data_IF_524822940006
#
_entry.id   IF_524822940006
#
_cell.length_a   1.000
_cell.length_b   1.000
_cell.length_c   1.000
_cell.angle_alpha   90.00
_cell.angle_beta   90.00
_cell.angle_gamma   90.00
#
_symmetry.space_group_name_H-M   'P 1'
#
loop_
_entity.id
_entity.type
_entity.pdbx_description
1 polymer ?
#
# COMPACT_ATOMS: atom_id res chain seq x y z
N UNK A 1 -17.09 -32.41 64.41
CA UNK A 1 -16.38 -32.64 63.64
C UNK A 1 -15.97 -31.22 62.36
N UNK A 2 -15.52 -30.41 62.41
CA UNK A 2 -15.99 -29.50 61.25
C UNK A 2 -14.87 -29.62 60.14
N UNK A 3 -15.39 -29.95 58.82
CA UNK A 3 -14.43 -30.35 57.75
C UNK A 3 -14.23 -28.77 57.13
N UNK A 4 -12.97 -28.81 57.14
CA UNK A 4 -12.28 -27.50 56.23
C UNK A 4 -12.61 -28.14 55.16
N UNK A 5 -13.16 -26.99 54.07
CA UNK A 5 -13.18 -26.75 52.90
C UNK A 5 -11.97 -25.86 52.01
N UNK A 6 -10.84 -26.62 51.95
CA UNK A 6 -10.42 -25.41 51.05
C UNK A 6 -10.42 -25.65 49.90
N UNK A 7 -10.40 -24.41 49.72
CA UNK A 7 -10.63 -24.13 47.70
C UNK A 7 -9.20 -23.60 47.60
N UNK A 8 -9.24 -24.35 46.52
CA UNK A 8 -7.70 -24.05 45.64
C UNK A 8 -8.60 -23.32 44.50
N UNK A 9 -8.10 -22.05 45.00
CA UNK A 9 -8.05 -20.42 43.68
C UNK A 9 -6.75 -21.17 42.33
N UNK A 10 -7.06 -21.86 41.58
CA UNK A 10 -5.78 -22.15 40.65
C UNK A 10 -6.00 -20.53 39.92
N UNK A 11 -4.98 -19.72 40.50
CA UNK A 11 -4.37 -18.27 39.61
C UNK A 11 -3.94 -19.06 38.23
N UNK A 12 -4.87 -18.93 36.68
CA UNK A 12 -4.52 -19.21 35.71
C UNK A 12 -3.48 -17.80 35.31
N UNK A 13 -2.30 -18.28 34.88
CA UNK A 13 -1.51 -16.84 34.49
C UNK A 13 -1.92 -17.08 32.63
N UNK A 14 -2.94 -16.08 32.25
CA UNK A 14 -2.62 -16.23 30.82
C UNK A 14 -1.74 -15.36 30.36
N UNK A 15 -0.63 -16.25 29.84
CA UNK A 15 0.42 -15.10 29.50
C UNK A 15 0.22 -14.22 27.95
N UNK A 16 -0.03 -13.54 28.38
CA UNK A 16 -0.43 -12.56 27.30
C UNK A 16 1.17 -12.45 26.01
N UNK A 17 0.98 -13.21 25.38
CA UNK A 17 2.04 -13.12 24.45
C UNK A 17 1.93 -11.68 23.62
N UNK A 18 2.75 -11.07 23.57
CA UNK A 18 2.43 -9.55 22.92
C UNK A 18 2.78 -10.46 21.42
N UNK A 19 1.45 -10.33 20.96
CA UNK A 19 1.27 -10.06 19.16
C UNK A 19 1.62 -9.17 19.04
N UNK A 20 3.60 -9.08 18.36
CA UNK A 20 3.79 -8.08 17.69
C UNK A 20 3.15 -7.72 16.15
N UNK A 21 2.29 -7.01 16.09
CA UNK A 21 1.95 -6.97 15.04
C UNK A 21 2.97 -5.85 14.11
N UNK A 22 3.78 -6.16 13.87
CA UNK A 22 4.55 -5.62 13.15
C UNK A 22 4.38 -5.28 11.42
N UNK A 23 3.37 -4.19 11.76
CA UNK A 23 3.91 -3.43 10.77
C UNK A 23 4.91 -2.52 10.44
N UNK A 24 5.91 -3.73 10.04
CA UNK A 24 7.50 -3.23 9.62
C UNK A 24 7.09 -2.74 8.40
N UNK A 25 7.59 -1.17 7.96
CA UNK A 25 7.83 -1.18 6.93
C UNK A 25 9.42 -1.61 6.65
N UNK A 26 10.18 -2.13 6.92
CA UNK A 26 11.00 -2.60 7.25
C UNK A 26 11.89 -3.30 6.32
N UNK A 27 10.60 -4.13 5.44
CA UNK A 27 10.96 -4.85 4.77
C UNK A 27 10.98 -4.44 3.16
N UNK A 28 10.80 -2.93 3.03
CA UNK A 28 10.98 -1.96 1.98
C UNK A 28 11.82 -1.49 1.68
N UNK A 29 12.80 -1.19 0.94
CA UNK A 29 14.09 -0.12 0.63
C UNK A 29 14.05 1.07 0.34
N UNK A 30 13.16 1.69 1.47
CA UNK A 30 12.36 3.22 1.03
C UNK A 30 13.50 3.96 0.81
N UNK A 31 14.49 3.99 0.56
CA UNK A 31 15.84 4.81 -0.29
C UNK A 31 16.04 4.15 -1.86
N UNK A 32 15.55 3.36 -2.29
CA UNK A 32 15.09 3.17 -3.13
C UNK A 32 13.43 3.27 -4.16
N UNK A 33 13.77 3.62 -5.09
CA UNK A 33 12.56 3.85 -6.18
C UNK A 33 13.39 3.18 -7.77
N UNK A 34 12.09 1.71 -7.80
CA UNK A 34 12.16 1.18 -9.24
C UNK A 34 10.99 1.41 -9.92
N UNK A 35 11.27 1.37 -11.21
CA UNK A 35 9.62 1.88 -11.88
C UNK A 35 9.40 0.46 -13.07
N UNK A 36 8.13 -0.27 -12.96
CA UNK A 36 7.98 -1.09 -14.25
C UNK A 36 6.53 -0.48 -15.17
N UNK A 37 6.41 -0.73 -16.11
CA UNK A 37 5.55 -0.74 -17.33
C UNK A 37 4.97 -2.02 -17.04
N UNK A 38 3.53 -2.28 -16.93
CA UNK A 38 2.88 -3.28 -17.11
C UNK A 38 1.01 -3.21 -17.27
N UNK A 39 0.60 -3.97 -16.97
CA UNK A 39 -0.76 -4.36 -16.79
C UNK A 39 -0.97 -4.65 -15.41
N UNK A 40 -2.14 -4.14 -14.87
CA UNK A 40 -2.94 -4.49 -13.45
C UNK A 40 -3.65 -5.83 -13.97
N UNK A 41 -3.28 -6.79 -12.88
CA UNK A 41 -4.08 -8.04 -12.97
C UNK A 41 -4.77 -8.21 -12.44
N UNK A 42 -4.54 -7.48 -10.94
CA UNK A 42 -5.95 -7.95 -10.06
C UNK A 42 -5.67 -6.48 -8.39
N UNK A 43 -6.74 -6.44 -7.91
CA UNK A 43 -6.98 -5.39 -6.89
C UNK A 43 -7.44 -5.87 -5.95
N UNK A 44 -6.48 -5.84 -4.89
CA UNK A 44 -7.02 -6.70 -3.59
C UNK A 44 -7.48 -4.77 -2.78
N UNK A 45 -8.68 -4.53 -2.25
CA UNK A 45 -9.13 -3.18 -1.76
C UNK A 45 -9.61 -4.32 -0.64
N UNK A 46 -8.91 -4.11 0.55
CA UNK A 46 -9.54 -4.99 1.56
C UNK A 46 -8.06 -4.60 3.29
N UNK A 47 -9.11 -4.72 3.98
CA UNK A 47 -8.38 -4.73 5.32
C UNK A 47 -7.23 -5.88 5.45
N UNK A 48 -6.28 -5.24 6.31
CA UNK A 48 -5.43 -4.14 6.68
C UNK A 48 -4.53 -3.26 5.47
N UNK A 49 -4.30 -4.15 4.33
CA UNK A 49 -3.55 -3.50 2.94
C UNK A 49 -4.41 -3.77 2.09
N UNK A 50 -4.49 -2.59 0.90
CA UNK A 50 -4.55 -3.16 -0.16
C UNK A 50 -3.23 -3.33 -1.29
N UNK A 51 -3.72 -3.98 -1.54
CA UNK A 51 -2.64 -5.08 -2.62
C UNK A 51 -2.89 -4.32 -3.98
N UNK A 52 -1.97 -4.41 -5.18
CA UNK A 52 -2.40 -4.42 -6.85
C UNK A 52 -1.39 -4.97 -7.02
N UNK A 53 -1.70 -6.30 -8.15
CA UNK A 53 -0.58 -7.31 -8.82
C UNK A 53 -0.80 -6.82 -10.13
N UNK A 54 0.78 -6.47 -10.68
CA UNK A 54 0.90 -6.00 -12.10
C UNK A 54 2.02 -6.93 -12.87
N UNK A 55 1.53 -7.53 -13.66
CA UNK A 55 2.35 -8.41 -14.60
C UNK A 55 2.92 -7.35 -15.66
N UNK A 56 4.00 -6.88 -15.52
CA UNK A 56 5.11 -5.94 -15.97
C UNK A 56 6.32 -6.15 -15.93
N UNK A 57 7.04 -5.25 -16.33
CA UNK A 57 8.66 -5.65 -16.38
C UNK A 57 9.07 -3.99 -16.23
N UNK A 58 10.38 -4.21 -15.53
CA UNK A 58 11.57 -3.56 -15.30
C UNK A 58 12.19 -2.62 -16.79
N UNK A 59 12.31 -3.49 -17.78
CA UNK A 59 12.89 -2.55 -18.45
C UNK A 59 12.28 -3.23 -19.60
N UNK A 60 12.39 -2.41 -21.03
CA UNK A 60 11.90 -2.91 -22.36
C UNK A 60 12.15 -4.13 -22.58
N UNK A 61 11.63 -4.90 -23.21
CA UNK A 61 12.04 -6.08 -23.90
C UNK A 61 12.36 -7.31 -22.73
N UNK A 62 12.13 -6.65 -21.25
CA UNK A 62 12.81 -7.77 -20.74
C UNK A 62 10.76 -8.66 -20.39
N UNK A 63 11.04 -9.98 -19.94
CA UNK A 63 10.09 -10.90 -19.75
C UNK A 63 9.24 -10.27 -18.53
N UNK A 64 8.07 -10.21 -18.78
CA UNK A 64 7.21 -10.01 -17.60
C UNK A 64 6.89 -10.61 -16.40
N UNK A 65 7.16 -10.62 -15.44
CA UNK A 65 6.54 -10.80 -14.56
C UNK A 65 5.69 -10.57 -13.40
N UNK A 66 5.11 -11.30 -12.56
CA UNK A 66 4.09 -10.90 -11.44
C UNK A 66 4.36 -9.96 -10.29
N UNK A 67 3.87 -8.72 -9.78
CA UNK A 67 4.87 -7.84 -9.09
C UNK A 67 3.70 -7.48 -7.91
N UNK A 68 3.73 -8.00 -7.02
CA UNK A 68 2.70 -7.07 -5.48
C UNK A 68 3.24 -5.77 -5.20
N UNK A 69 2.42 -5.28 -5.24
CA UNK A 69 2.30 -3.91 -4.47
C UNK A 69 1.19 -3.02 -3.95
N UNK A 70 2.04 -2.89 -2.17
CA UNK A 70 1.58 -2.90 -0.73
C UNK A 70 1.25 -1.38 -1.12
N UNK A 71 -0.02 -1.32 0.03
CA UNK A 71 -0.29 0.10 0.67
C UNK A 71 -0.78 0.04 1.59
N UNK A 72 -0.99 1.40 2.43
CA UNK A 72 -1.98 1.79 3.16
C UNK A 72 -3.28 1.15 3.11
N UNK A 73 -4.13 1.23 4.63
CA UNK A 73 -5.58 0.01 4.61
C UNK A 73 -6.44 1.38 3.72
N UNK A 74 -7.34 0.51 3.26
CA UNK A 74 -8.61 1.26 2.56
C UNK A 74 -8.94 2.88 2.56
N UNK A 75 -8.84 2.49 3.98
CA UNK A 75 -9.48 3.85 4.87
C UNK A 75 -8.57 4.80 4.70
N UNK A 76 -7.38 4.81 4.95
CA UNK A 76 -6.09 5.75 4.83
C UNK A 76 -5.98 6.33 3.44
N UNK A 77 -6.66 5.64 2.48
CA UNK A 77 -6.07 5.60 1.00
C UNK A 77 -7.62 7.15 0.45
N UNK A 78 -8.63 6.36 1.23
CA UNK A 78 -9.93 7.05 0.90
C UNK A 78 -9.79 8.52 1.28
N UNK A 79 -9.33 8.58 2.81
CA UNK A 79 -9.04 9.65 3.47
C UNK A 79 -7.92 10.60 2.69
N UNK A 80 -7.02 10.47 2.29
CA UNK A 80 -5.68 10.86 1.81
C UNK A 80 -6.60 11.98 0.36
N UNK A 81 -7.53 11.54 -0.40
CA UNK A 81 -7.99 11.53 -1.19
C UNK A 81 -8.22 10.50 -2.39
N UNK A 82 -8.46 10.93 -3.71
CA UNK A 82 -7.98 10.41 -4.55
C UNK A 82 -8.26 8.95 -5.45
N UNK A 83 -8.42 8.62 -3.87
CA UNK A 83 -8.61 6.98 -4.13
C UNK A 83 -10.05 6.47 -4.21
N UNK A 84 -9.67 5.41 -4.74
CA UNK A 84 -11.69 5.17 -4.46
C UNK A 84 -11.37 2.94 -4.88
N UNK A 85 -11.82 2.31 -4.90
CA UNK A 85 -12.33 0.99 -4.83
C UNK A 85 -12.02 1.18 -6.74
N UNK A 86 -12.55 1.85 -7.66
CA UNK A 86 -12.36 1.95 -9.28
C UNK A 86 -11.21 2.52 -9.69
N UNK A 87 -10.46 3.31 -8.59
CA UNK A 87 -9.50 4.27 -8.95
C UNK A 87 -8.47 3.62 -10.11
N UNK A 88 -8.10 2.14 -10.11
CA UNK A 88 -7.37 1.22 -10.58
C UNK A 88 -7.95 0.12 -10.84
N UNK A 89 -8.18 -0.78 -11.76
CA UNK A 89 -8.62 -1.60 -12.43
C UNK A 89 -8.16 -2.91 -12.99
N UNK A 90 -7.89 -4.22 -12.91
CA UNK A 90 -8.19 -5.19 -13.66
C UNK A 90 -8.02 -4.50 -15.64
N UNK A 91 -6.91 -5.19 -15.63
CA UNK A 91 -6.71 -4.50 -17.63
C UNK A 91 -5.87 -3.54 -17.83
N UNK A 92 -6.06 -2.11 -16.82
CA UNK A 92 -5.38 -0.82 -17.06
C UNK A 92 -3.95 -0.83 -17.49
N UNK A 93 -3.33 -0.45 -18.43
CA UNK A 93 -1.98 -0.36 -18.48
C UNK A 93 -1.45 0.81 -17.67
N UNK A 94 -0.27 0.92 -17.04
CA UNK A 94 0.30 1.40 -15.71
C UNK A 94 1.61 1.54 -15.70
N UNK A 95 2.44 2.70 -15.27
CA UNK A 95 3.52 2.47 -14.91
C UNK A 95 3.74 2.71 -13.25
N UNK A 96 4.26 1.82 -12.98
CA UNK A 96 4.18 1.85 -11.27
C UNK A 96 5.70 2.18 -10.73
N UNK A 97 5.98 3.03 -9.83
CA UNK A 97 7.21 3.24 -8.72
C UNK A 97 6.92 2.82 -7.62
N UNK A 98 7.84 2.32 -7.14
CA UNK A 98 8.12 1.57 -5.73
C UNK A 98 9.10 1.53 -4.87
N UNK A 99 9.17 1.54 -3.89
CA UNK A 99 10.49 0.43 -3.02
C UNK A 99 10.07 -0.75 -2.73
N UNK A 100 11.64 -1.16 -3.51
CA UNK A 100 11.49 -2.57 -3.87
C UNK A 100 11.87 -3.15 -2.05
N UNK A 101 10.93 -5.09 -2.12
CA UNK A 101 11.56 -5.82 -0.98
C UNK A 101 13.18 -5.53 -0.68
N UNK A 102 13.54 -6.05 0.15
CA UNK A 102 14.47 -6.02 0.28
C UNK A 102 15.60 -7.70 0.31
N UNK A 103 14.46 -8.33 0.51
CA UNK A 103 14.72 -10.12 0.38
C UNK A 103 14.97 -10.54 -1.28
N UNK A 104 15.04 -8.89 -2.20
CA UNK A 104 14.85 -9.17 -3.81
C UNK A 104 13.70 -9.69 -4.42
N UNK A 105 12.45 -9.92 -3.43
CA UNK A 105 10.94 -10.65 -3.78
C UNK A 105 10.54 -9.40 -5.31
N UNK A 106 9.54 -10.31 -5.50
CA UNK A 106 8.97 -9.20 -6.86
C UNK A 106 7.83 -8.22 -6.66
N UNK A 107 8.19 -7.28 -5.84
CA UNK A 107 7.12 -6.51 -5.16
C UNK A 107 7.89 -5.40 -4.18
N UNK A 108 6.65 -5.04 -3.59
CA UNK A 108 7.50 -3.51 -2.88
C UNK A 108 6.19 -2.75 -2.45
N UNK A 109 6.59 -1.60 -1.50
CA UNK A 109 5.62 -0.47 -1.30
C UNK A 109 5.71 0.94 -2.58
N UNK A 110 4.26 0.85 -2.65
CA UNK A 110 3.53 1.69 -4.21
C UNK A 110 3.97 3.05 -3.64
N UNK A 111 4.91 3.95 -3.84
CA UNK A 111 4.69 5.21 -4.15
C UNK A 111 3.56 5.94 -5.17
N UNK A 112 3.94 5.29 -6.59
CA UNK A 112 3.07 6.06 -7.66
C UNK A 112 2.75 5.34 -8.20
N UNK A 113 1.27 4.93 -8.97
CA UNK A 113 0.68 4.67 -10.56
C UNK A 113 0.34 5.63 -11.26
N UNK A 114 0.33 5.17 -12.27
CA UNK A 114 0.33 6.31 -13.20
C UNK A 114 -0.77 5.17 -14.64
N UNK A 115 -1.68 5.61 -14.50
CA UNK A 115 -2.86 5.42 -16.00
C UNK A 115 -2.26 6.00 -16.76
N UNK A 116 -1.60 4.99 -17.78
CA UNK A 116 -0.91 5.29 -18.92
C UNK A 116 -2.12 5.81 -20.44
N UNK A 117 -3.84 5.34 -20.28
CA UNK A 117 -4.14 5.97 -20.93
C UNK A 117 -4.94 7.24 -21.15
N UNK A 118 -5.27 7.54 -19.44
CA UNK A 118 -5.36 8.99 -19.03
C UNK A 118 -4.23 9.85 -18.75
N UNK A 119 -2.69 9.04 -18.19
CA UNK A 119 -2.05 10.56 -17.59
C UNK A 119 -2.30 10.18 -16.33
N UNK A 120 -3.43 9.78 -15.77
CA UNK A 120 -3.63 10.14 -14.41
C UNK A 120 -3.09 9.34 -13.34
N UNK A 121 -2.62 10.18 -11.97
CA UNK A 121 -1.83 9.09 -11.25
C UNK A 121 -2.52 9.36 -9.96
N UNK A 122 -1.96 8.17 -9.19
CA UNK A 122 -2.27 7.91 -7.87
C UNK A 122 -1.27 7.55 -7.22
N UNK A 123 -0.90 8.57 -5.67
CA UNK A 123 0.59 7.73 -4.67
C UNK A 123 -0.25 7.37 -3.51
N UNK A 124 0.47 6.15 -3.02
CA UNK A 124 0.18 5.85 -1.78
C UNK A 124 0.80 6.46 -0.52
N UNK A 125 1.76 7.92 -0.72
CA UNK A 125 1.84 8.96 0.28
C UNK A 125 0.79 9.59 0.48
N UNK A 126 0.34 9.45 1.40
CA UNK A 126 -0.80 10.15 1.66
C UNK A 126 -0.75 11.76 1.85
N UNK A 127 0.77 12.56 2.53
CA UNK A 127 0.41 13.87 2.13
C UNK A 127 0.67 14.16 1.07
N UNK A 128 1.26 13.53 0.36
CA UNK A 128 1.70 13.56 -1.05
C UNK A 128 0.58 13.94 -2.55
N UNK A 129 -0.70 12.84 -1.80
CA UNK A 129 -1.75 13.55 -2.29
C UNK A 129 -2.57 14.17 -1.67
N UNK A 130 -2.62 14.51 -0.60
CA UNK A 130 -3.22 15.84 0.35
C UNK A 130 -2.71 17.09 -0.32
N UNK A 131 -1.70 17.26 -0.56
CA UNK A 131 -0.73 18.53 -1.51
C UNK A 131 -1.22 18.22 -3.06
N UNK A 132 -1.07 17.30 -3.44
CA UNK A 132 -1.62 17.85 -4.96
C UNK A 132 -2.90 17.62 -4.97
N UNK A 133 -4.15 17.47 -3.91
CA UNK A 133 -5.36 17.46 -4.08
C UNK A 133 -5.83 19.15 -3.99
N UNK A 134 -4.89 19.76 -2.56
CA UNK A 134 -4.74 21.16 -2.41
C UNK A 134 -4.55 21.97 -3.78
N UNK A 135 -3.32 21.74 -4.27
CA UNK A 135 -2.46 22.05 -5.98
C UNK A 135 -4.22 22.41 -6.83
N UNK A 136 -4.59 21.32 -7.02
CA UNK A 136 -5.27 20.90 -8.00
C UNK A 136 -6.81 22.35 -7.25
N UNK A 137 -7.14 22.40 -6.48
CA UNK A 137 -8.13 22.81 -6.29
C UNK A 137 -8.15 24.53 -5.88
N UNK A 138 -6.46 24.69 -5.52
CA UNK A 138 -6.17 26.40 -5.24
C UNK A 138 -6.33 27.36 -7.00
N UNK A 139 -7.17 27.94 -6.57
CA UNK A 139 -7.35 28.93 -8.02
C UNK A 139 -5.95 29.40 -8.77
N UNK A 140 -5.86 29.07 -10.25
CA UNK A 140 -4.87 29.62 -11.09
C UNK A 140 -4.09 30.43 -10.62
N UNK A 141 -2.85 30.75 -10.46
CA UNK A 141 -2.23 32.25 -10.14
C UNK A 141 -2.62 33.18 -11.56
N UNK A 142 -3.24 33.98 -11.33
CA UNK A 142 -3.28 35.47 -12.15
C UNK A 142 -1.70 35.34 -13.17
N UNK A 143 -1.43 35.45 -14.53
CA UNK A 143 -0.44 35.80 -14.48
C UNK A 143 0.15 36.50 -14.77
N UNK A 144 1.30 36.92 -14.22
CA UNK A 144 1.97 38.29 -14.14
C UNK A 144 2.12 38.58 -15.69
N UNK A 145 2.02 40.02 -15.36
CA UNK A 145 1.95 40.97 -16.85
C UNK A 145 3.01 41.59 -16.58
#
# INVERSE_FOLDING_TARGET
MKKRIAFLALLGVVAAYPVAAHHSTTMFDHAKVVSIAGTVKEVHWTNPHVAIFVYGSVAAGSEPTLWLMEMTSPGNLVRAGGWSRSAVKPGDKVTVDFSPLRDGKKGGALKRITLVESGKFYTADIRAQERANLEEEAPAKPAAK
#
